data_IF_473799637522
#
_entry.id   IF_473799637522
#
_cell.length_a   1.000
_cell.length_b   1.000
_cell.length_c   1.000
_cell.angle_alpha   90.00
_cell.angle_beta   90.00
_cell.angle_gamma   90.00
#
_symmetry.space_group_name_H-M   'P 1'
#
loop_
_entity.id
_entity.type
_entity.pdbx_description
1 polymer ?
#
# COMPACT_ATOMS: atom_id res chain seq x y z
N UNK A 1 48.34 40.22 -0.51
CA UNK A 1 47.68 40.78 -0.11
C UNK A 1 47.26 42.08 -0.03
N UNK A 2 46.36 42.40 -0.80
CA UNK A 2 46.33 44.04 -1.15
C UNK A 2 45.66 44.80 0.19
N UNK A 3 46.55 45.65 0.91
CA UNK A 3 46.15 46.21 1.71
C UNK A 3 45.31 47.33 1.59
N UNK A 4 44.10 47.40 1.62
CA UNK A 4 43.42 48.45 1.79
C UNK A 4 43.63 50.00 2.36
N UNK A 5 44.52 49.95 2.36
CA UNK A 5 44.81 51.28 3.21
C UNK A 5 43.76 52.56 3.30
N UNK A 6 42.85 52.65 3.71
CA UNK A 6 41.52 53.50 3.78
C UNK A 6 42.63 54.76 4.08
N UNK A 7 42.74 55.82 3.27
CA UNK A 7 43.44 57.17 3.61
C UNK A 7 41.93 57.67 3.94
N UNK A 8 42.15 58.53 5.28
CA UNK A 8 41.12 59.26 5.94
C UNK A 8 41.17 60.60 5.28
N UNK A 9 40.21 60.96 4.57
CA UNK A 9 40.60 62.50 3.62
C UNK A 9 40.47 63.76 4.59
N UNK A 10 40.98 64.76 4.71
CA UNK A 10 41.45 65.60 5.05
C UNK A 10 40.67 66.71 4.49
N UNK A 11 40.32 67.55 5.87
CA UNK A 11 39.21 68.80 5.53
C UNK A 11 39.42 69.10 3.77
N UNK A 12 40.39 69.32 3.32
CA UNK A 12 40.57 70.15 2.22
C UNK A 12 40.51 69.07 0.89
N UNK A 13 40.60 68.13 1.09
CA UNK A 13 40.43 66.96 0.17
C UNK A 13 39.00 66.91 0.02
N UNK A 14 37.87 67.01 0.79
CA UNK A 14 36.85 66.52 0.83
C UNK A 14 35.54 66.80 -0.72
N UNK A 15 35.96 68.71 -0.91
CA UNK A 15 35.33 69.10 -1.89
C UNK A 15 35.90 67.88 -3.65
N UNK A 16 36.95 67.52 -3.31
CA UNK A 16 37.16 66.32 -4.58
C UNK A 16 36.82 65.07 -4.24
N UNK A 17 36.97 64.64 -3.03
CA UNK A 17 36.53 63.22 -2.91
C UNK A 17 35.23 63.26 -3.13
N UNK A 18 34.15 63.63 -2.62
CA UNK A 18 32.69 64.25 -3.01
C UNK A 18 32.67 64.50 -4.37
N UNK A 19 33.08 64.97 -5.16
CA UNK A 19 33.58 64.84 -6.95
C UNK A 19 33.45 63.34 -6.94
N UNK A 20 34.23 63.37 -6.49
CA UNK A 20 34.97 61.48 -7.26
C UNK A 20 33.66 60.43 -6.45
N UNK A 21 32.87 60.49 -5.58
CA UNK A 21 31.63 59.70 -5.28
C UNK A 21 30.77 59.86 -6.27
N UNK A 22 30.18 61.28 -6.60
CA UNK A 22 29.09 62.05 -7.45
C UNK A 22 29.41 61.18 -8.94
N UNK A 23 30.50 61.13 -9.31
CA UNK A 23 30.69 59.95 -10.58
C UNK A 23 30.88 59.09 -10.67
N UNK A 24 30.98 58.13 -9.37
CA UNK A 24 31.34 56.38 -9.47
C UNK A 24 29.50 56.41 -9.12
N UNK A 25 28.72 57.07 -8.11
CA UNK A 25 27.22 57.70 -8.03
C UNK A 25 26.80 57.26 -9.28
N UNK A 26 27.16 58.41 -10.27
CA UNK A 26 26.56 58.23 -11.87
C UNK A 26 27.24 57.22 -12.62
N UNK A 27 28.24 57.28 -12.96
CA UNK A 27 28.31 55.45 -13.45
C UNK A 27 27.85 54.28 -12.68
N UNK A 28 27.27 54.14 -11.73
CA UNK A 28 26.70 53.10 -11.34
C UNK A 28 25.19 52.76 -11.90
N UNK A 29 24.93 53.82 -11.10
CA UNK A 29 23.41 54.42 -11.59
C UNK A 29 23.68 54.41 -13.67
N UNK A 30 24.30 54.86 -14.08
CA UNK A 30 24.38 53.99 -15.63
C UNK A 30 24.22 52.97 -16.18
N UNK A 31 24.98 51.94 -15.18
CA UNK A 31 25.14 50.42 -15.16
C UNK A 31 24.04 49.77 -14.79
N UNK A 32 23.60 50.46 -13.63
CA UNK A 32 22.19 49.40 -13.76
C UNK A 32 21.47 50.01 -14.28
N UNK A 33 20.88 51.57 -14.62
CA UNK A 33 20.18 51.43 -15.88
C UNK A 33 20.26 50.86 -17.04
N UNK A 34 21.41 50.42 -17.34
CA UNK A 34 22.40 49.41 -18.57
C UNK A 34 20.87 48.47 -18.23
N UNK A 35 21.78 47.57 -17.23
CA UNK A 35 21.23 46.48 -16.59
C UNK A 35 19.36 46.50 -16.26
N UNK A 36 18.97 47.26 -16.13
CA UNK A 36 17.45 47.62 -15.66
C UNK A 36 16.71 47.48 -17.09
N UNK A 37 17.13 48.67 -18.24
CA UNK A 37 16.75 48.64 -19.29
C UNK A 37 16.17 47.41 -20.20
N UNK A 38 17.11 46.27 -19.56
CA UNK A 38 17.16 45.03 -20.13
C UNK A 38 15.94 44.48 -19.54
N UNK A 39 15.88 44.73 -18.54
CA UNK A 39 14.47 44.10 -18.25
C UNK A 39 12.90 44.71 -19.05
N UNK A 40 13.18 45.38 -20.27
CA UNK A 40 12.07 45.36 -20.66
C UNK A 40 10.59 44.71 -19.90
N UNK A 41 9.91 45.28 -19.41
CA UNK A 41 8.61 44.64 -18.99
C UNK A 41 8.05 42.82 -19.11
N UNK A 42 8.17 42.66 -18.47
CA UNK A 42 7.92 40.78 -18.61
C UNK A 42 6.49 40.71 -18.74
N UNK A 43 5.91 41.74 -19.92
CA UNK A 43 4.62 40.89 -20.46
C UNK A 43 4.79 39.62 -20.45
N UNK A 44 4.18 38.26 -19.85
CA UNK A 44 4.39 37.10 -20.70
C UNK A 44 4.47 36.98 -21.87
N UNK A 45 5.58 36.87 -22.52
CA UNK A 45 6.11 36.58 -24.10
C UNK A 45 5.42 35.39 -24.29
N UNK A 46 3.53 35.97 -24.84
CA UNK A 46 2.86 34.43 -25.01
C UNK A 46 3.42 34.18 -26.17
N UNK A 47 3.19 32.54 -26.32
CA UNK A 47 3.92 32.54 -27.65
C UNK A 47 2.59 31.15 -28.08
N UNK A 48 1.92 31.31 -29.75
CA UNK A 48 1.49 30.91 -30.04
C UNK A 48 2.14 29.27 -29.90
N UNK A 49 0.96 28.47 -30.99
CA UNK A 49 1.56 26.95 -31.09
C UNK A 49 2.56 26.78 -31.54
N UNK A 50 2.93 27.27 -33.12
CA UNK A 50 4.01 27.78 -33.90
C UNK A 50 5.07 27.74 -33.50
N UNK A 51 4.74 29.23 -32.65
CA UNK A 51 6.22 29.44 -31.82
C UNK A 51 6.66 28.44 -30.97
N UNK A 52 5.65 27.83 -29.58
CA UNK A 52 6.05 26.75 -28.93
C UNK A 52 6.89 25.76 -29.65
N UNK A 53 5.97 25.19 -30.48
CA UNK A 53 6.68 24.53 -31.58
C UNK A 53 8.34 24.75 -31.98
N UNK A 54 8.40 25.96 -32.46
CA UNK A 54 9.85 26.02 -33.04
C UNK A 54 10.79 26.36 -31.48
N UNK A 55 10.48 27.01 -30.67
CA UNK A 55 11.28 26.84 -29.21
C UNK A 55 11.29 25.36 -28.48
N UNK A 56 10.78 24.77 -28.75
CA UNK A 56 11.05 23.26 -28.20
C UNK A 56 11.53 22.24 -29.36
N UNK A 57 11.69 22.89 -30.25
CA UNK A 57 12.53 22.36 -31.90
C UNK A 57 11.20 20.75 -32.00
N UNK A 58 10.27 20.99 -31.69
CA UNK A 58 9.09 20.28 -32.24
C UNK A 58 8.01 20.29 -32.85
N UNK A 59 7.35 19.11 -33.86
CA UNK A 59 6.19 19.59 -34.66
C UNK A 59 4.61 20.16 -34.15
N UNK A 60 3.95 20.98 -34.61
CA UNK A 60 2.99 21.12 -34.25
C UNK A 60 2.05 19.94 -33.60
N UNK A 61 1.92 18.86 -34.91
CA UNK A 61 1.50 17.47 -34.13
C UNK A 61 2.00 17.27 -32.20
N UNK A 62 2.92 17.02 -32.55
CA UNK A 62 3.52 16.39 -30.99
C UNK A 62 3.08 17.52 -30.01
N UNK A 63 2.93 18.81 -30.18
CA UNK A 63 2.52 20.01 -29.09
C UNK A 63 1.25 19.59 -28.59
N UNK A 64 0.43 19.20 -29.65
CA UNK A 64 -1.40 18.64 -29.68
C UNK A 64 -1.07 17.50 -28.51
N UNK A 65 -0.14 16.84 -29.27
CA UNK A 65 -0.50 15.40 -28.47
C UNK A 65 0.29 15.40 -26.90
N UNK A 66 1.57 16.53 -26.60
CA UNK A 66 1.85 16.52 -25.36
C UNK A 66 0.60 17.67 -24.62
N UNK A 67 -0.34 18.33 -25.23
CA UNK A 67 -1.53 19.23 -24.74
C UNK A 67 -2.04 18.35 -24.12
N UNK A 68 -3.03 17.30 -24.61
CA UNK A 68 -4.28 16.46 -25.04
C UNK A 68 -3.67 15.66 -23.71
N UNK A 69 -2.37 15.30 -23.75
CA UNK A 69 -2.00 14.73 -22.74
C UNK A 69 -1.42 15.54 -21.06
N UNK A 70 -1.92 16.52 -21.22
CA UNK A 70 -1.69 17.32 -20.15
C UNK A 70 -0.06 17.65 -19.87
N UNK A 71 1.10 16.94 -20.44
CA UNK A 71 2.18 16.82 -20.37
C UNK A 71 3.21 18.42 -20.48
N UNK A 72 2.61 19.61 -21.20
CA UNK A 72 3.38 20.84 -21.19
C UNK A 72 2.18 21.59 -20.31
N UNK A 73 2.63 22.76 -19.86
CA UNK A 73 1.49 23.74 -19.27
C UNK A 73 1.45 24.82 -20.76
N UNK A 74 -0.14 25.06 -20.81
CA UNK A 74 -1.18 25.25 -21.82
C UNK A 74 -1.99 26.31 -21.57
N UNK A 75 -1.97 27.29 -21.49
CA UNK A 75 -3.74 27.87 -21.49
C UNK A 75 -4.54 28.29 -22.55
N UNK A 76 -5.72 27.83 -22.46
CA UNK A 76 -7.01 27.96 -23.23
C UNK A 76 -7.64 29.20 -23.56
N UNK A 77 -7.34 30.01 -24.63
CA UNK A 77 -8.80 30.71 -25.00
C UNK A 77 -9.40 30.52 -26.35
N UNK A 78 -10.82 30.00 -25.61
CA UNK A 78 -11.65 29.90 -26.95
C UNK A 78 -11.12 28.53 -27.80
N UNK A 79 -11.02 28.71 -28.96
CA UNK A 79 -10.37 27.44 -29.67
C UNK A 79 -8.88 27.77 -30.35
N UNK A 80 -8.20 28.43 -29.25
CA UNK A 80 -6.60 28.63 -29.85
C UNK A 80 -5.89 28.53 -28.52
N UNK A 81 -4.77 27.52 -28.01
CA UNK A 81 -4.07 27.22 -27.04
C UNK A 81 -2.93 28.55 -26.99
N UNK A 82 -2.48 28.68 -26.19
CA UNK A 82 -1.60 29.94 -25.83
C UNK A 82 -0.79 29.25 -24.81
N UNK A 83 0.47 29.52 -24.92
CA UNK A 83 1.97 29.12 -23.93
C UNK A 83 2.64 30.42 -23.73
N UNK A 84 3.06 30.13 -22.27
CA UNK A 84 3.96 31.20 -21.86
C UNK A 84 5.12 30.46 -21.61
N UNK A 85 6.33 31.58 -22.03
CA UNK A 85 7.32 31.02 -22.04
C UNK A 85 7.80 30.61 -20.90
N UNK A 86 8.02 31.62 -19.66
CA UNK A 86 8.34 31.35 -18.17
C UNK A 86 8.11 30.21 -17.85
N UNK A 87 6.56 29.70 -18.22
CA UNK A 87 6.21 28.11 -17.71
C UNK A 87 6.95 27.40 -18.57
N UNK A 88 7.43 27.21 -19.64
CA UNK A 88 8.03 26.58 -20.53
C UNK A 88 9.52 26.47 -20.01
N UNK A 89 10.10 27.10 -19.61
CA UNK A 89 11.51 27.31 -19.18
C UNK A 89 11.62 26.59 -17.45
N UNK A 90 10.30 26.68 -16.81
CA UNK A 90 10.52 26.46 -15.44
C UNK A 90 10.03 25.02 -16.00
N UNK A 91 8.91 24.77 -16.44
CA UNK A 91 8.60 23.07 -17.17
C UNK A 91 9.95 22.11 -17.39
N UNK A 92 10.96 22.65 -18.17
CA UNK A 92 11.88 22.49 -18.40
C UNK A 92 13.10 21.82 -17.85
N UNK A 93 13.00 22.96 -16.61
CA UNK A 93 13.67 23.24 -15.69
C UNK A 93 13.47 21.78 -14.67
N UNK A 94 11.91 21.56 -14.13
CA UNK A 94 11.28 21.03 -13.86
C UNK A 94 11.59 19.54 -13.96
N UNK A 95 11.39 19.42 -15.39
CA UNK A 95 11.54 18.19 -16.48
C UNK A 95 12.76 17.33 -16.57
N UNK A 96 14.08 18.21 -16.28
CA UNK A 96 15.83 18.06 -15.99
C UNK A 96 15.80 17.51 -15.08
N UNK A 97 15.56 17.77 -13.76
CA UNK A 97 14.96 17.80 -12.04
C UNK A 97 14.81 16.41 -12.16
N UNK A 98 13.51 15.62 -12.41
CA UNK A 98 12.66 14.86 -12.15
C UNK A 98 14.26 13.43 -13.52
N UNK A 99 14.43 13.80 -13.95
CA UNK A 99 15.49 12.94 -15.51
C UNK A 99 16.74 12.59 -14.26
N UNK A 100 17.39 13.74 -13.75
CA UNK A 100 18.36 13.91 -13.44
C UNK A 100 18.46 13.55 -11.55
N UNK A 101 17.65 14.18 -11.44
CA UNK A 101 17.51 13.63 -9.21
C UNK A 101 16.32 12.11 -9.89
N UNK A 102 16.69 11.61 -8.96
CA UNK A 102 15.95 9.65 -8.67
C UNK A 102 14.38 9.93 -8.41
N UNK A 103 13.54 11.20 -8.78
CA UNK A 103 12.30 11.07 -7.92
C UNK A 103 12.12 9.68 -8.40
N UNK A 104 12.25 8.68 -7.39
CA UNK A 104 11.68 7.33 -7.31
C UNK A 104 10.50 6.23 -8.48
N UNK A 105 12.29 5.59 -9.37
CA UNK A 105 11.54 4.71 -10.07
C UNK A 105 10.67 3.87 -9.33
N UNK A 106 10.89 3.86 -7.92
CA UNK A 106 9.95 2.70 -6.63
C UNK A 106 8.48 3.83 -7.22
N UNK A 107 8.06 5.13 -7.34
CA UNK A 107 6.66 5.05 -8.08
C UNK A 107 6.34 5.26 -8.99
N UNK A 108 7.09 5.27 -10.48
CA UNK A 108 6.75 4.59 -11.25
C UNK A 108 6.62 3.05 -11.72
N UNK A 109 7.31 2.28 -10.92
CA UNK A 109 7.24 0.66 -10.68
C UNK A 109 6.11 0.52 -10.34
N UNK A 110 5.30 1.43 -9.35
CA UNK A 110 4.19 0.88 -9.02
C UNK A 110 3.04 1.54 -9.44
N UNK A 111 3.23 2.56 -10.17
CA UNK A 111 1.93 2.64 -10.95
C UNK A 111 2.26 1.72 -12.07
N UNK A 112 3.24 1.16 -12.69
CA UNK A 112 3.06 0.79 -13.90
C UNK A 112 2.34 -0.73 -13.28
N UNK A 113 3.19 -1.19 -11.92
CA UNK A 113 2.45 -2.47 -11.29
C UNK A 113 0.48 -2.32 -11.66
N UNK A 114 0.15 -0.86 -11.37
CA UNK A 114 -1.22 -1.12 -11.17
C UNK A 114 -2.12 -0.89 -12.26
N UNK A 115 -1.56 -0.39 -13.76
CA UNK A 115 -2.05 0.11 -14.79
C UNK A 115 -2.53 -1.10 -16.11
N UNK A 116 -4.05 -1.47 -15.82
CA UNK A 116 -4.35 -2.92 -16.61
C UNK A 116 -4.43 -2.27 -17.92
N UNK A 117 -3.27 -2.41 -18.94
CA UNK A 117 -3.00 -2.00 -20.41
C UNK A 117 -2.58 -2.94 -20.77
N UNK A 118 -2.94 -3.76 -21.64
CA UNK A 118 -2.11 -4.74 -22.58
C UNK A 118 -1.49 -6.17 -21.55
N UNK A 119 -1.95 -7.13 -20.77
CA UNK A 119 -1.09 -8.11 -20.54
C UNK A 119 -1.37 -9.10 -21.68
N UNK A 120 -0.73 -10.11 -22.32
CA UNK A 120 -0.60 -11.07 -23.00
C UNK A 120 -1.74 -12.09 -22.98
N UNK A 121 -2.59 -12.83 -23.67
CA UNK A 121 -3.66 -13.97 -22.90
C UNK A 121 -2.65 -14.97 -22.64
N UNK A 122 -1.84 -15.83 -23.09
CA UNK A 122 -0.96 -16.74 -21.98
C UNK A 122 -0.41 -16.16 -20.66
N UNK A 123 -0.33 -14.71 -19.96
CA UNK A 123 0.26 -14.36 -18.95
C UNK A 123 -1.10 -14.09 -18.45
N UNK A 124 -2.44 -13.60 -18.58
CA UNK A 124 -3.67 -13.82 -18.27
C UNK A 124 -3.79 -15.56 -17.66
N UNK A 125 -3.65 -16.17 -18.86
CA UNK A 125 -4.32 -17.55 -18.38
C UNK A 125 -3.01 -18.07 -17.12
N UNK A 126 -1.89 -17.85 -17.02
CA UNK A 126 -0.87 -18.21 -16.25
C UNK A 126 -1.00 -17.59 -15.16
N UNK A 127 -1.40 -16.34 -15.17
CA UNK A 127 -1.68 -15.38 -13.76
C UNK A 127 -3.19 -16.25 -13.33
N UNK A 128 -4.19 -16.67 -14.01
CA UNK A 128 -5.17 -16.93 -13.06
C UNK A 128 -5.00 -18.66 -13.01
N UNK A 129 -4.10 -19.33 -13.73
CA UNK A 129 -3.49 -20.70 -13.40
C UNK A 129 -3.06 -20.63 -12.20
N UNK A 130 -2.00 -19.61 -11.45
CA UNK A 130 -1.41 -19.80 -10.63
C UNK A 130 -2.21 -19.11 -9.67
N UNK A 131 -3.44 -18.01 -10.04
CA UNK A 131 -4.40 -17.34 -8.78
C UNK A 131 -5.38 -19.15 -8.21
N UNK A 132 -5.30 -19.87 -9.02
CA UNK A 132 -6.15 -20.95 -8.93
C UNK A 132 -5.19 -22.07 -8.14
N UNK A 133 -4.54 -22.23 -8.19
CA UNK A 133 -3.29 -22.83 -7.70
C UNK A 133 -3.36 -22.41 -6.12
N UNK A 134 -3.61 -21.14 -6.16
CA UNK A 134 -2.96 -20.08 -4.70
C UNK A 134 -4.58 -20.26 -4.03
N UNK A 135 -5.61 -20.39 -4.82
CA UNK A 135 -7.15 -20.50 -3.94
C UNK A 135 -7.38 -22.29 -4.23
N UNK A 136 -6.98 -22.72 -4.50
CA UNK A 136 -7.05 -24.07 -4.48
C UNK A 136 -6.12 -24.06 -2.78
N UNK A 137 -4.81 -23.56 -2.44
CA UNK A 137 -4.42 -23.88 -1.23
C UNK A 137 -4.61 -23.08 -0.52
N UNK A 138 -5.67 -21.81 -0.42
CA UNK A 138 -5.97 -21.46 0.71
C UNK A 138 -7.53 -22.13 0.65
N UNK A 139 -8.05 -22.12 -0.14
CA UNK A 139 -9.21 -23.19 0.16
C UNK A 139 -9.01 -24.25 1.10
N UNK A 140 -7.62 -25.31 1.14
CA UNK A 140 -7.70 -25.71 2.20
C UNK A 140 -7.04 -24.76 3.45
N UNK A 141 -6.92 -23.47 3.46
CA UNK A 141 -6.31 -22.99 4.61
C UNK A 141 -7.14 -21.78 5.10
N UNK A 142 -8.88 -21.87 4.58
CA UNK A 142 -10.12 -21.21 5.35
C UNK A 142 -10.95 -22.28 5.86
N UNK A 143 -10.45 -23.64 5.68
CA UNK A 143 -11.53 -24.58 6.25
C UNK A 143 -11.20 -24.63 7.35
N UNK A 144 -9.62 -24.42 7.96
CA UNK A 144 -9.58 -24.51 9.39
C UNK A 144 -8.99 -23.19 10.38
N UNK A 145 -9.71 -21.82 9.82
CA UNK A 145 -9.67 -21.03 10.69
C UNK A 145 -10.85 -20.54 11.08
N UNK A 146 -12.18 -21.13 10.88
CA UNK A 146 -13.12 -20.75 10.96
C UNK A 146 -13.96 -21.64 12.27
N UNK A 147 -13.31 -23.40 12.75
CA UNK A 147 -13.76 -24.32 13.54
C UNK A 147 -12.89 -24.13 15.00
N UNK A 148 -12.30 -23.19 15.21
CA UNK A 148 -11.56 -23.13 16.71
C UNK A 148 -12.30 -22.51 17.61
N UNK A 149 -14.08 -22.37 17.14
CA UNK A 149 -15.04 -22.05 18.85
C UNK A 149 -16.78 -22.23 18.89
N UNK A 150 -16.74 -23.75 18.53
CA UNK A 150 -17.97 -24.24 18.67
C UNK A 150 -18.21 -25.37 18.75
N UNK A 151 -18.01 -26.06 19.44
CA UNK A 151 -18.48 -27.14 20.24
C UNK A 151 -19.54 -26.43 21.22
N UNK A 152 -20.56 -26.96 21.20
CA UNK A 152 -21.51 -26.85 21.90
C UNK A 152 -21.62 -27.15 23.19
N UNK A 153 -21.75 -26.10 24.19
CA UNK A 153 -21.54 -26.70 25.65
C UNK A 153 -22.14 -28.00 25.87
N UNK A 154 -21.51 -29.04 27.22
CA UNK A 154 -21.85 -30.15 26.94
C UNK A 154 -22.13 -30.51 28.51
N UNK A 155 -22.56 -31.02 29.17
CA UNK A 155 -23.22 -31.33 30.66
C UNK A 155 -23.13 -33.24 30.95
N UNK A 156 -21.96 -33.69 31.74
CA UNK A 156 -22.40 -34.80 32.20
C UNK A 156 -23.45 -35.19 33.25
N UNK A 157 -24.79 -35.83 32.93
CA UNK A 157 -25.63 -36.43 34.00
C UNK A 157 -25.58 -37.74 34.46
N UNK A 158 -25.61 -38.12 35.77
CA UNK A 158 -25.42 -39.08 36.41
C UNK A 158 -27.04 -39.92 36.28
N UNK A 159 -27.15 -40.75 36.18
CA UNK A 159 -28.74 -41.23 36.22
C UNK A 159 -28.51 -42.72 36.93
N UNK A 160 -29.59 -43.55 37.02
CA UNK A 160 -29.99 -44.79 37.52
C UNK A 160 -30.35 -45.64 36.21
N UNK A 161 -29.96 -46.80 35.67
CA UNK A 161 -30.03 -47.47 34.99
C UNK A 161 -31.34 -48.37 35.29
N UNK A 162 -32.39 -47.93 34.58
CA UNK A 162 -33.83 -48.60 35.05
C UNK A 162 -34.61 -50.33 35.26
N UNK A 163 -33.42 -50.74 35.18
CA UNK A 163 -33.60 -52.48 35.07
C UNK A 163 -32.02 -52.44 36.03
N UNK A 164 -30.76 -52.37 36.29
CA UNK A 164 -29.80 -52.84 36.82
C UNK A 164 -29.57 -51.66 38.19
N UNK A 165 -30.12 -51.00 38.13
CA UNK A 165 -30.17 -49.62 39.54
C UNK A 165 -28.25 -49.45 38.99
N UNK A 166 -27.73 -49.90 38.12
CA UNK A 166 -26.15 -48.72 38.01
C UNK A 166 -26.01 -47.62 37.27
N UNK A 167 -25.04 -46.97 37.99
CA UNK A 167 -25.02 -45.68 37.63
C UNK A 167 -24.11 -45.45 36.43
N UNK A 168 -25.22 -44.81 35.18
CA UNK A 168 -24.60 -44.22 34.03
C UNK A 168 -24.53 -42.57 33.82
N UNK A 169 -23.00 -42.71 33.08
CA UNK A 169 -22.98 -40.84 33.40
C UNK A 169 -23.16 -40.83 31.18
N UNK A 170 -23.86 -40.09 31.35
CA UNK A 170 -24.70 -39.47 30.09
C UNK A 170 -23.94 -37.51 29.80
N UNK A 171 -23.08 -38.12 28.47
CA UNK A 171 -22.75 -36.63 28.29
C UNK A 171 -23.85 -36.00 26.98
N UNK A 172 -24.34 -34.94 27.53
CA UNK A 172 -25.14 -34.22 26.21
C UNK A 172 -24.61 -32.68 26.11
N UNK A 173 -24.99 -33.05 25.01
CA UNK A 173 -24.67 -31.59 24.50
C UNK A 173 -26.02 -30.79 24.27
N UNK A 174 -25.80 -29.35 24.64
CA UNK A 174 -26.70 -28.12 24.61
C UNK A 174 -27.54 -28.34 23.36
N UNK A 175 -26.06 -28.13 22.11
CA UNK A 175 -27.24 -28.60 20.62
C UNK A 175 -26.90 -29.78 20.34
N UNK A 176 -27.59 -30.31 19.07
CA UNK A 176 -27.50 -31.43 18.37
C UNK A 176 -26.10 -31.61 17.83
N UNK A 177 -25.01 -32.28 17.64
CA UNK A 177 -23.85 -31.87 17.21
C UNK A 177 -23.94 -32.33 15.29
N UNK A 178 -23.24 -31.39 15.03
CA UNK A 178 -23.27 -31.74 13.39
C UNK A 178 -22.32 -32.92 13.06
N UNK A 179 -22.66 -33.61 12.00
CA UNK A 179 -21.70 -34.74 11.62
C UNK A 179 -20.61 -34.16 11.58
N UNK A 180 -19.24 -33.27 11.03
CA UNK A 180 -18.19 -33.28 11.40
C UNK A 180 -17.54 -32.58 12.93
N UNK A 181 -18.21 -32.46 13.41
CA UNK A 181 -18.69 -32.35 15.33
C UNK A 181 -18.54 -33.71 15.70
N UNK A 182 -19.46 -34.59 15.22
CA UNK A 182 -19.49 -36.13 15.91
C UNK A 182 -18.75 -36.94 15.43
N UNK A 183 -18.01 -36.51 14.27
CA UNK A 183 -16.62 -37.08 13.63
C UNK A 183 -15.32 -36.75 14.74
N UNK A 184 -15.88 -35.62 15.19
CA UNK A 184 -14.45 -35.20 16.48
C UNK A 184 -14.73 -35.98 17.54
N UNK A 185 -15.60 -36.10 17.85
CA UNK A 185 -15.91 -36.57 19.29
C UNK A 185 -15.87 -38.41 19.33
N UNK A 186 -16.55 -38.74 18.53
CA UNK A 186 -16.71 -40.15 18.61
C UNK A 186 -15.48 -41.14 18.69
N UNK A 187 -14.40 -40.83 18.36
CA UNK A 187 -12.99 -41.17 18.57
C UNK A 187 -12.96 -41.29 19.53
N UNK A 188 -13.20 -40.32 20.56
CA UNK A 188 -12.38 -39.90 21.77
C UNK A 188 -13.63 -40.97 22.91
N UNK A 189 -14.87 -40.63 22.25
CA UNK A 189 -15.71 -41.63 22.95
C UNK A 189 -15.55 -43.45 22.87
N UNK A 190 -15.18 -43.89 21.70
CA UNK A 190 -14.73 -45.23 21.78
C UNK A 190 -13.81 -45.59 22.50
N UNK A 191 -12.79 -44.56 22.54
CA UNK A 191 -11.35 -44.78 23.58
C UNK A 191 -11.63 -44.80 25.01
N UNK A 192 -12.50 -44.10 25.34
CA UNK A 192 -13.42 -44.60 26.66
C UNK A 192 -14.46 -45.53 27.20
N UNK A 193 -14.38 -46.13 25.82
CA UNK A 193 -15.29 -47.04 25.94
C UNK A 193 -17.08 -46.77 26.05
N UNK A 194 -17.20 -45.59 25.35
CA UNK A 194 -18.60 -45.24 25.65
C UNK A 194 -19.36 -45.63 24.21
N UNK A 195 -20.41 -45.13 24.08
CA UNK A 195 -21.57 -45.66 23.63
C UNK A 195 -22.65 -44.77 23.01
N UNK A 196 -23.43 -44.49 22.24
CA UNK A 196 -24.37 -43.71 21.54
C UNK A 196 -25.78 -43.66 22.02
N UNK A 197 -26.21 -43.33 22.78
CA UNK A 197 -27.85 -44.30 23.23
C UNK A 197 -28.92 -43.04 22.31
N UNK A 198 -29.40 -43.56 21.70
CA UNK A 198 -30.77 -42.42 21.14
C UNK A 198 -31.78 -42.44 21.80
N UNK A 199 -32.08 -43.36 22.93
CA UNK A 199 -32.86 -43.21 24.31
C UNK A 199 -32.81 -41.69 24.86
N UNK A 200 -31.83 -41.79 25.14
CA UNK A 200 -30.76 -40.45 26.34
C UNK A 200 -30.25 -39.19 25.24
N UNK A 201 -30.60 -39.38 24.05
CA UNK A 201 -29.77 -38.40 23.14
C UNK A 201 -28.41 -37.95 23.57
N UNK A 202 -27.22 -39.31 23.95
CA UNK A 202 -26.50 -38.63 24.08
C UNK A 202 -25.52 -39.79 24.42
N UNK A 203 -24.00 -39.50 24.90
CA UNK A 203 -22.83 -40.75 24.87
C UNK A 203 -22.94 -41.08 25.89
N UNK A 204 -22.71 -42.48 26.72
CA UNK A 204 -23.41 -43.12 27.75
C UNK A 204 -22.01 -44.01 28.13
N UNK A 205 -21.55 -43.70 29.22
CA UNK A 205 -20.58 -44.19 30.23
C UNK A 205 -20.63 -45.24 31.38
N UNK A 206 -20.00 -46.14 31.66
CA UNK A 206 -20.40 -47.01 32.92
C UNK A 206 -19.89 -46.57 33.66
N UNK A 207 -18.64 -45.45 34.22
CA UNK A 207 -17.85 -45.37 34.93
C UNK A 207 -17.57 -43.87 34.77
N UNK A 208 -17.76 -43.19 36.04
CA UNK A 208 -17.63 -42.13 36.49
C UNK A 208 -16.12 -41.24 35.29
N UNK A 209 -15.58 -41.97 35.45
CA UNK A 209 -13.78 -41.86 35.54
C UNK A 209 -13.55 -41.56 34.00
N UNK A 210 -13.92 -42.55 33.30
CA UNK A 210 -14.00 -42.71 32.12
C UNK A 210 -15.20 -41.54 31.12
N UNK A 211 -15.91 -41.04 31.97
CA UNK A 211 -17.16 -40.04 31.30
C UNK A 211 -16.14 -38.92 31.44
N UNK A 212 -15.39 -38.26 32.74
CA UNK A 212 -15.04 -37.09 33.02
C UNK A 212 -13.70 -37.14 31.62
N UNK A 213 -12.50 -37.96 32.18
CA UNK A 213 -11.85 -38.34 30.74
C UNK A 213 -12.00 -37.69 29.72
N UNK A 214 -13.13 -38.06 29.24
CA UNK A 214 -13.79 -38.22 27.78
C UNK A 214 -13.98 -36.20 27.37
N UNK A 215 -14.63 -36.51 28.67
CA UNK A 215 -15.11 -34.60 28.79
C UNK A 215 -13.98 -34.18 28.76
N UNK A 216 -12.73 -34.09 29.34
CA UNK A 216 -11.35 -33.29 29.14
C UNK A 216 -10.95 -33.58 28.08
N UNK A 217 -11.04 -34.72 27.45
CA UNK A 217 -9.95 -35.11 26.14
C UNK A 217 -10.47 -34.45 25.18
N UNK A 218 -12.33 -33.79 25.12
CA UNK A 218 -13.16 -33.32 24.26
C UNK A 218 -12.91 -31.83 24.30
N UNK A 219 -12.42 -31.26 25.38
CA UNK A 219 -12.23 -30.11 25.76
C UNK A 219 -10.70 -29.44 25.41
N UNK A 220 -9.70 -30.57 25.75
CA UNK A 220 -8.22 -30.91 25.62
C UNK A 220 -7.96 -30.62 23.40
N UNK A 221 -8.85 -31.33 23.35
CA UNK A 221 -8.43 -31.68 21.61
C UNK A 221 -9.29 -30.22 20.91
N UNK A 222 -9.34 -29.27 21.31
CA UNK A 222 -9.44 -27.94 20.93
C UNK A 222 -8.46 -27.02 20.68
N UNK A 223 -7.12 -27.79 21.09
CA UNK A 223 -6.18 -27.28 20.25
C UNK A 223 -4.78 -28.18 20.01
N UNK A 224 -4.84 -29.12 19.43
CA UNK A 224 -3.90 -30.02 18.73
C UNK A 224 -4.06 -30.60 17.47
N UNK A 225 -3.70 -28.82 16.75
CA UNK A 225 -2.61 -29.38 15.29
C UNK A 225 -2.02 -30.74 15.31
N UNK A 226 -1.75 -31.94 14.24
CA UNK A 226 -0.93 -32.80 14.35
C UNK A 226 0.49 -31.57 14.13
N UNK A 227 1.52 -32.78 14.93
CA UNK A 227 2.98 -32.67 14.83
C UNK A 227 3.21 -33.80 13.63
N UNK A 228 3.49 -33.36 12.32
CA UNK A 228 4.22 -34.13 11.59
C UNK A 228 5.81 -34.31 11.66
N UNK A 229 6.73 -35.63 11.78
CA UNK A 229 7.29 -35.75 12.21
C UNK A 229 8.38 -35.54 10.97
N UNK A 230 8.79 -34.14 11.28
CA UNK A 230 9.99 -33.59 10.51
C UNK A 230 11.17 -34.64 10.73
N UNK A 231 12.05 -35.13 9.16
CA UNK A 231 13.63 -35.27 8.85
C UNK A 231 14.64 -35.41 10.37
N UNK A 232 15.56 -36.22 10.50
CA UNK A 232 16.56 -35.88 10.76
C UNK A 232 17.86 -36.77 10.06
N UNK A 233 18.63 -35.52 9.81
CA UNK A 233 19.65 -36.29 8.39
C UNK A 233 20.81 -37.63 9.04
#
# INVERSE_FOLDING_TARGET
MENNNITQPTFDQLPKAVSEINSKMDYILQELKALGANKQDAVPDMMTLEECAKFLGKTTSTIYTMTSKNAIPHHKGGNKLYFFKHELIEWLTKRQQTSSTGETIEERALAIATSKKHKPKSFIDQQKAQLAIQRAAEAEAKQTAAIQSSLPTFAIHCEKHTKTNADIYVLKFTNPLTSDQRNIVEPSVKSFGGYWSGMWSGYLFNDASAAHQCADAIRQNKGKEKEEPSMAD
#
